data_IF_886833874688
#
_entry.id   IF_886833874688
#
_cell.length_a   1.000
_cell.length_b   1.000
_cell.length_c   1.000
_cell.angle_alpha   90.00
_cell.angle_beta   90.00
_cell.angle_gamma   90.00
#
_symmetry.space_group_name_H-M   'P 1'
#
loop_
_entity.id
_entity.type
_entity.pdbx_description
1 polymer ?
#
# COMPACT_ATOMS: atom_id res chain seq x y z
N UNK A 1 10.95 -15.21 -18.89
CA UNK A 1 11.78 -14.74 -17.96
C UNK A 1 11.25 -15.12 -16.49
N UNK A 2 11.29 -15.83 -15.73
CA UNK A 2 10.85 -16.48 -14.27
C UNK A 2 10.30 -14.70 -13.90
N UNK A 3 9.62 -14.51 -13.25
CA UNK A 3 8.89 -13.17 -12.46
C UNK A 3 9.98 -13.89 -10.98
N UNK A 4 10.60 -12.11 -10.91
CA UNK A 4 11.69 -12.55 -9.32
C UNK A 4 10.49 -11.82 -8.44
N UNK A 5 11.01 -11.71 -7.40
CA UNK A 5 9.87 -11.59 -6.24
C UNK A 5 9.78 -9.94 -6.36
N UNK A 6 10.50 -9.25 -6.38
CA UNK A 6 10.75 -7.58 -6.63
C UNK A 6 9.29 -7.48 -7.95
N UNK A 7 9.36 -7.65 -9.17
CA UNK A 7 8.21 -7.78 -10.21
C UNK A 7 7.30 -8.43 -9.68
N UNK A 8 6.82 -9.59 -8.94
CA UNK A 8 5.87 -10.07 -8.41
C UNK A 8 5.34 -8.85 -7.18
N UNK A 9 5.58 -8.40 -6.75
CA UNK A 9 5.08 -7.10 -5.89
C UNK A 9 4.63 -6.07 -6.38
N UNK A 10 5.77 -5.40 -7.39
CA UNK A 10 5.62 -4.56 -8.07
C UNK A 10 4.08 -4.62 -9.00
N UNK A 11 3.98 -5.62 -9.62
CA UNK A 11 2.62 -6.31 -10.62
C UNK A 11 1.43 -6.15 -9.36
N UNK A 12 1.58 -6.38 -8.18
CA UNK A 12 0.15 -6.07 -7.47
C UNK A 12 0.31 -4.78 -7.41
N UNK A 13 1.33 -3.91 -7.48
CA UNK A 13 1.12 -2.07 -6.87
C UNK A 13 0.42 -1.75 -8.61
N UNK A 14 0.86 -1.65 -9.21
CA UNK A 14 0.03 -0.78 -10.54
C UNK A 14 -1.31 -1.72 -11.31
N UNK A 15 -1.69 -0.64 -11.79
CA UNK A 15 -3.05 -1.07 -12.18
C UNK A 15 -2.44 -2.17 -13.75
N UNK A 16 -3.50 -2.93 -13.83
CA UNK A 16 -3.99 -3.84 -14.86
C UNK A 16 -5.06 -2.88 -15.85
N UNK A 17 -5.39 -2.09 -15.68
CA UNK A 17 -6.27 -1.24 -16.66
C UNK A 17 -5.50 -0.91 -17.76
N UNK A 18 -5.51 -0.80 -19.40
CA UNK A 18 -5.16 0.05 -19.92
C UNK A 18 -5.60 1.44 -20.15
N UNK A 19 -6.83 1.65 -19.52
CA UNK A 19 -7.47 3.08 -19.30
C UNK A 19 -6.53 3.90 -18.93
N UNK A 20 -5.50 4.02 -17.91
CA UNK A 20 -4.08 4.62 -17.49
C UNK A 20 -2.67 4.09 -17.80
N UNK A 21 -2.30 3.73 -18.89
CA UNK A 21 -1.11 3.02 -19.29
C UNK A 21 -0.47 3.21 -18.18
N UNK A 22 -0.43 4.77 -17.98
CA UNK A 22 1.25 4.98 -17.34
C UNK A 22 1.10 4.39 -15.82
N UNK A 23 0.04 3.64 -15.36
CA UNK A 23 -0.30 3.39 -14.05
C UNK A 23 0.29 1.60 -14.15
N UNK A 24 0.45 1.06 -15.46
CA UNK A 24 0.89 0.12 -15.60
C UNK A 24 2.30 0.10 -15.33
N UNK A 25 3.17 1.18 -15.24
CA UNK A 25 4.40 1.53 -15.65
C UNK A 25 5.21 1.79 -13.79
N UNK A 26 6.38 1.61 -13.68
CA UNK A 26 6.81 1.85 -12.59
C UNK A 26 7.89 2.91 -13.33
N UNK A 27 8.01 4.31 -12.35
CA UNK A 27 8.67 5.24 -12.14
C UNK A 27 10.00 5.32 -11.54
N UNK A 28 10.87 4.62 -12.31
CA UNK A 28 12.53 4.81 -12.09
C UNK A 28 12.79 6.27 -11.68
N UNK A 29 12.98 7.15 -10.63
CA UNK A 29 13.06 8.56 -10.78
C UNK A 29 14.69 8.57 -9.93
N UNK A 30 14.80 9.86 -11.04
CA UNK A 30 16.31 10.45 -10.63
C UNK A 30 16.78 10.79 -9.29
N UNK A 31 15.72 10.88 -8.11
CA UNK A 31 16.26 10.83 -6.87
C UNK A 31 16.65 9.10 -6.26
N UNK A 32 16.71 8.32 -7.37
CA UNK A 32 17.31 6.84 -6.87
C UNK A 32 16.19 5.84 -6.62
N UNK A 33 14.62 6.92 -6.56
CA UNK A 33 13.81 5.67 -5.55
C UNK A 33 12.80 5.19 -7.10
N UNK A 34 12.55 3.93 -6.62
CA UNK A 34 11.41 3.14 -7.56
C UNK A 34 9.99 3.63 -6.85
N UNK A 35 9.09 3.57 -7.56
CA UNK A 35 8.04 3.77 -7.27
C UNK A 35 6.82 3.20 -8.66
N UNK A 36 5.68 2.72 -8.08
CA UNK A 36 4.71 2.03 -8.59
C UNK A 36 3.24 2.48 -7.67
N UNK A 37 2.36 2.29 -8.58
CA UNK A 37 0.98 2.74 -8.20
C UNK A 37 -0.36 2.27 -8.70
N UNK A 38 -1.33 1.75 -8.67
CA UNK A 38 -2.60 1.63 -9.22
C UNK A 38 -3.83 3.01 -8.98
N UNK A 39 -3.09 4.34 -7.96
CA UNK A 39 -3.72 4.86 -7.56
C UNK A 39 -4.80 4.72 -6.17
N UNK A 40 -5.02 3.47 -5.77
CA UNK A 40 -5.52 3.24 -4.61
C UNK A 40 -4.42 2.83 -3.67
N UNK A 41 -3.35 2.09 -4.20
CA UNK A 41 -2.11 1.46 -3.39
C UNK A 41 -0.58 2.50 -3.69
N UNK A 42 0.35 2.92 -3.39
CA UNK A 42 1.99 3.19 -3.87
C UNK A 42 2.62 2.31 -3.38
N UNK A 43 3.98 2.44 -3.94
CA UNK A 43 5.01 1.26 -3.24
C UNK A 43 6.12 2.67 -3.54
N UNK A 44 6.91 2.55 -2.60
CA UNK A 44 8.21 3.33 -2.88
C UNK A 44 9.34 2.39 -2.32
N UNK A 45 10.47 1.65 -3.29
CA UNK A 45 11.37 1.34 -2.70
C UNK A 45 12.64 2.39 -2.92
N UNK A 46 12.94 3.12 -1.67
CA UNK A 46 14.16 3.87 -1.41
C UNK A 46 15.27 3.23 -2.21
N UNK A 47 15.84 4.16 -2.29
CA UNK A 47 18.11 4.22 -3.25
C UNK A 47 18.37 2.95 -3.71
N UNK A 48 17.24 2.34 -4.74
CA UNK A 48 16.97 1.29 -5.94
C UNK A 48 18.03 1.66 -6.81
N UNK A 49 18.01 2.51 -7.40
CA UNK A 49 18.99 2.60 -8.13
C UNK A 49 20.16 4.36 -8.02
N UNK A 50 21.13 4.38 -9.24
CA UNK A 50 22.24 5.40 -9.26
C UNK A 50 22.02 6.38 -10.15
N UNK A 51 21.03 6.12 -11.14
CA UNK A 51 20.74 6.74 -12.70
C UNK A 51 20.08 8.12 -12.38
N UNK A 52 20.69 8.97 -12.80
CA UNK A 52 21.00 10.62 -12.80
C UNK A 52 19.21 11.14 -13.63
N UNK A 53 18.89 10.26 -14.03
CA UNK A 53 17.39 10.74 -15.34
C UNK A 53 16.13 9.88 -14.61
N UNK A 54 15.72 10.41 -14.76
CA UNK A 54 13.84 9.55 -14.98
C UNK A 54 13.71 8.58 -16.19
N UNK A 55 13.21 7.33 -15.68
CA UNK A 55 13.13 6.62 -16.61
C UNK A 55 11.60 5.84 -16.15
N UNK A 56 10.79 5.70 -16.96
CA UNK A 56 9.57 4.87 -16.83
C UNK A 56 9.52 3.67 -17.84
N UNK A 57 9.54 2.51 -16.64
CA UNK A 57 8.99 1.28 -17.94
C UNK A 57 8.01 0.65 -17.26
N UNK A 58 7.08 0.42 -18.29
CA UNK A 58 5.96 -0.91 -18.42
C UNK A 58 6.30 -2.29 -17.76
N UNK A 59 5.53 -2.70 -16.61
CA UNK A 59 6.15 -3.62 -16.11
C UNK A 59 5.56 -5.03 -16.58
N UNK A 60 4.76 -5.10 -17.49
CA UNK A 60 4.25 -6.06 -18.31
C UNK A 60 4.72 -6.43 -19.45
N UNK A 61 5.06 -5.40 -20.06
CA UNK A 61 5.93 -5.32 -21.62
C UNK A 61 7.13 -5.44 -21.17
N UNK A 62 7.78 -4.78 -20.53
CA UNK A 62 9.54 -4.25 -20.00
C UNK A 62 10.33 -3.87 -21.08
N UNK A 63 8.93 -2.71 -21.45
CA UNK A 63 9.78 -1.78 -22.48
C UNK A 63 9.28 -0.48 -21.99
N UNK A 64 10.72 0.36 -22.12
CA UNK A 64 11.01 1.63 -21.54
C UNK A 64 8.92 3.08 -22.28
N UNK A 65 8.66 3.72 -21.79
CA UNK A 65 7.45 4.36 -21.94
C UNK A 65 7.47 5.67 -22.10
N UNK A 66 7.17 6.51 -23.15
CA UNK A 66 7.48 7.48 -22.74
C UNK A 66 5.99 8.57 -22.19
N UNK A 67 6.05 9.26 -21.72
CA UNK A 67 5.30 9.91 -20.92
C UNK A 67 5.57 10.81 -19.32
N UNK A 68 4.03 11.23 -19.50
CA UNK A 68 4.48 11.77 -17.29
C UNK A 68 4.07 10.83 -16.40
N UNK A 69 5.08 10.33 -15.64
CA UNK A 69 4.32 9.40 -14.42
C UNK A 69 3.81 10.82 -13.14
N UNK A 70 2.83 9.97 -12.58
CA UNK A 70 1.98 10.67 -11.63
C UNK A 70 3.00 11.03 -10.58
N UNK A 71 3.03 12.24 -9.56
CA UNK A 71 3.86 13.00 -8.94
C UNK A 71 3.99 12.23 -7.67
N UNK A 72 3.47 10.90 -7.46
CA UNK A 72 3.44 10.04 -6.11
C UNK A 72 4.59 10.48 -5.06
N UNK A 73 5.74 10.79 -5.26
CA UNK A 73 6.48 10.83 -4.18
C UNK A 73 6.63 11.57 -2.69
N UNK A 74 5.66 12.67 -3.12
CA UNK A 74 5.22 14.01 -2.11
C UNK A 74 3.88 12.86 -0.98
N UNK A 75 3.57 11.51 -1.70
CA UNK A 75 2.53 11.12 -0.33
C UNK A 75 3.39 10.24 0.65
N UNK A 76 4.56 10.24 0.79
CA UNK A 76 5.41 9.43 1.53
C UNK A 76 6.17 10.49 2.46
N UNK A 77 6.09 11.72 2.02
CA UNK A 77 7.02 12.78 2.87
C UNK A 77 5.46 13.07 4.08
N UNK A 78 5.98 12.24 5.07
CA UNK A 78 5.13 12.32 6.15
C UNK A 78 5.39 12.81 7.42
N UNK A 79 4.77 14.27 7.72
CA UNK A 79 4.81 15.48 8.56
C UNK A 79 3.42 15.26 9.66
N UNK A 80 3.53 15.78 10.29
CA UNK A 80 2.40 15.67 11.83
C UNK A 80 1.56 14.48 12.47
N UNK A 81 2.81 13.44 12.17
CA UNK A 81 2.12 11.80 12.29
C UNK A 81 1.30 12.34 13.79
N UNK A 82 -0.17 11.66 13.62
CA UNK A 82 -0.98 11.74 14.80
C UNK A 82 -1.15 10.63 15.62
N UNK A 83 -0.43 9.67 14.83
CA UNK A 83 -0.96 8.03 15.66
C UNK A 83 0.67 7.27 14.96
N UNK A 84 1.49 6.98 15.43
CA UNK A 84 2.14 5.87 15.57
C UNK A 84 2.43 4.07 16.20
N UNK A 85 2.09 3.33 15.15
CA UNK A 85 2.12 1.58 16.05
C UNK A 85 2.72 1.21 15.92
N UNK A 86 4.03 0.50 16.55
CA UNK A 86 4.38 -0.62 16.95
C UNK A 86 3.43 -1.90 16.48
N UNK A 87 3.80 -2.85 15.56
CA UNK A 87 3.04 -4.25 15.52
C UNK A 87 3.94 -4.81 15.30
N UNK A 88 4.13 -6.49 15.52
CA UNK A 88 4.62 -7.75 14.95
C UNK A 88 3.99 -8.25 13.68
N UNK A 89 4.26 -8.42 12.19
CA UNK A 89 4.02 -8.78 10.72
C UNK A 89 3.14 -9.58 10.92
N UNK A 90 3.50 -10.96 11.85
CA UNK A 90 2.75 -12.01 11.76
C UNK A 90 1.27 -11.81 13.34
N UNK A 91 1.37 -11.16 14.03
CA UNK A 91 -0.03 -10.59 14.64
C UNK A 91 -0.76 -9.79 13.73
N UNK A 92 -0.42 -9.06 13.03
CA UNK A 92 -1.36 -8.44 12.37
C UNK A 92 -1.62 -9.01 11.17
N UNK A 93 -1.39 -9.96 10.41
CA UNK A 93 -1.94 -10.81 9.56
C UNK A 93 -2.46 -12.26 9.94
N UNK A 94 -2.45 -12.28 11.48
CA UNK A 94 -3.37 -13.10 11.77
C UNK A 94 -4.76 -12.57 12.19
N UNK A 95 -4.72 -11.58 12.35
CA UNK A 95 -5.47 -10.86 13.10
C UNK A 95 -6.80 -9.92 11.74
N UNK A 96 -5.68 -9.55 10.44
CA UNK A 96 -6.58 -9.02 9.19
C UNK A 96 -7.31 -10.59 8.62
N UNK A 97 -6.75 -11.09 8.52
CA UNK A 97 -6.96 -12.89 7.66
C UNK A 97 -8.15 -12.95 7.90
N UNK A 98 -9.37 -13.40 9.20
CA UNK A 98 -10.50 -13.44 8.97
C UNK A 98 -10.91 -12.49 8.39
N UNK A 99 -11.11 -10.81 8.40
CA UNK A 99 -11.66 -10.17 7.90
C UNK A 99 -11.64 -10.31 6.29
N UNK A 100 -10.00 -10.89 5.87
CA UNK A 100 -10.28 -10.92 4.43
C UNK A 100 -10.73 -11.96 3.41
N UNK A 101 -10.98 -13.30 4.57
CA UNK A 101 -11.57 -14.29 4.27
C UNK A 101 -12.90 -14.52 4.38
N UNK A 102 -13.56 -13.69 5.59
CA UNK A 102 -15.02 -13.63 5.74
C UNK A 102 -15.59 -12.81 5.05
N UNK A 103 -14.75 -11.39 4.53
CA UNK A 103 -15.59 -10.32 3.72
C UNK A 103 -15.12 -10.37 2.36
N UNK A 104 -16.77 -10.48 1.47
CA UNK A 104 -16.33 -10.45 0.02
C UNK A 104 -15.61 -8.72 -0.23
N UNK A 105 -14.75 -8.92 -1.07
CA UNK A 105 -13.90 -7.59 -1.22
C UNK A 105 -14.83 -6.53 -2.02
N UNK A 106 -15.38 -5.98 -1.35
CA UNK A 106 -16.39 -5.11 -0.87
C UNK A 106 -17.05 -4.15 0.24
N UNK A 107 -16.20 -4.13 1.26
CA UNK A 107 -16.69 -4.10 2.46
C UNK A 107 -15.50 -3.45 2.94
N UNK A 108 -15.88 -1.88 3.47
CA UNK A 108 -15.17 -1.26 3.99
C UNK A 108 -14.92 -1.46 5.17
N UNK A 109 -13.40 -1.49 5.96
CA UNK A 109 -12.95 -1.96 7.45
C UNK A 109 -13.03 -0.30 8.08
N UNK A 110 -13.48 -0.45 9.07
CA UNK A 110 -13.17 0.93 10.07
C UNK A 110 -12.28 0.22 11.06
N UNK A 111 -11.37 0.98 11.06
CA UNK A 111 -9.70 0.46 12.34
C UNK A 111 -9.86 1.86 13.33
N UNK A 112 -9.91 1.72 14.10
CA UNK A 112 -10.16 2.33 15.42
C UNK A 112 -8.83 2.13 16.53
N UNK A 113 -7.70 2.95 15.89
CA UNK A 113 -6.42 2.41 16.79
C UNK A 113 -6.65 3.76 18.10
N UNK A 114 -7.22 2.88 19.84
CA UNK A 114 -6.97 3.61 20.98
C UNK A 114 -6.49 2.66 21.73
N UNK A 115 -6.64 2.89 23.00
CA UNK A 115 -6.12 2.39 24.38
C UNK A 115 -5.03 0.88 24.06
N UNK A 116 -3.98 1.19 23.24
CA UNK A 116 -2.81 0.29 22.55
C UNK A 116 -3.51 -0.86 21.92
N UNK A 117 -4.37 -0.96 21.00
CA UNK A 117 -4.99 -1.72 20.90
C UNK A 117 -5.57 -0.84 19.32
N UNK A 118 -5.50 -1.73 17.80
CA UNK A 118 -6.25 -1.77 16.79
C UNK A 118 -7.64 -2.52 16.89
N UNK A 119 -8.52 -1.91 16.49
CA UNK A 119 -10.15 -2.41 16.71
C UNK A 119 -10.76 -2.24 15.17
N UNK A 120 -10.65 -3.29 14.58
CA UNK A 120 -11.19 -3.71 13.04
C UNK A 120 -12.86 -4.05 13.29
N UNK A 121 -13.32 -3.08 12.41
CA UNK A 121 -14.89 -3.61 12.45
C UNK A 121 -15.36 -3.28 11.39
N UNK A 122 -16.06 -4.31 10.43
CA UNK A 122 -17.07 -4.47 9.31
C UNK A 122 -18.14 -3.46 9.33
N UNK A 123 -17.91 -2.73 8.08
CA UNK A 123 -19.06 -1.64 7.71
C UNK A 123 -21.08 -2.58 7.98
N UNK A 124 -21.41 -2.01 8.60
CA UNK A 124 -22.68 -3.06 8.38
C UNK A 124 -23.30 -4.19 9.24
N UNK A 125 -21.93 -4.43 9.76
CA UNK A 125 -21.96 -5.98 10.68
C UNK A 125 -20.90 -5.26 12.19
N UNK A 126 -21.61 -4.50 12.52
CA UNK A 126 -20.99 -4.02 13.93
C UNK A 126 -20.24 -5.10 15.40
N UNK A 127 -21.21 -6.20 15.40
CA UNK A 127 -20.73 -7.14 16.26
C UNK A 127 -19.44 -7.68 15.60
N UNK A 128 -19.19 -7.97 14.50
CA UNK A 128 -17.85 -8.93 13.61
C UNK A 128 -16.56 -7.72 14.14
N UNK A 129 -16.29 -7.47 15.54
CA UNK A 129 -15.13 -6.93 16.05
C UNK A 129 -13.93 -7.94 15.69
N UNK A 130 -12.70 -7.39 15.39
CA UNK A 130 -11.17 -8.35 15.90
C UNK A 130 -10.48 -7.41 16.17
N UNK A 131 -10.32 -7.27 17.95
CA UNK A 131 -9.18 -6.66 18.88
C UNK A 131 -7.99 -7.49 18.63
N UNK A 132 -6.96 -6.21 17.89
CA UNK A 132 -5.87 -6.80 18.28
C UNK A 132 -5.04 -5.93 19.36
N UNK A 133 -3.91 -6.42 20.14
CA UNK A 133 -3.25 -5.78 21.20
C UNK A 133 -2.04 -5.33 20.71
N UNK A 134 -1.95 -4.10 21.18
CA UNK A 134 -0.40 -3.13 20.23
C UNK A 134 0.33 -3.02 21.48
N UNK A 135 1.79 -3.72 21.44
CA UNK A 135 3.12 -3.48 22.29
C UNK A 135 2.94 -2.28 22.22
N UNK A 136 3.13 -1.41 21.46
CA UNK A 136 3.46 0.43 21.52
C UNK A 136 2.39 1.42 20.58
N UNK A 137 1.85 2.39 21.07
CA UNK A 137 1.26 2.80 20.22
C UNK A 137 1.15 4.40 20.95
N UNK A 138 1.91 5.35 20.33
CA UNK A 138 1.63 6.92 20.39
C UNK A 138 0.59 7.44 19.79
N UNK A 139 -0.40 8.36 20.45
CA UNK A 139 -1.89 8.59 19.66
C UNK A 139 -2.99 7.72 19.48
N UNK A 140 -3.90 8.29 18.55
CA UNK A 140 -4.79 8.02 18.26
C UNK A 140 -6.20 8.15 16.97
N UNK A 141 -6.12 7.07 16.38
CA UNK A 141 -6.65 7.64 14.81
C UNK A 141 -7.96 6.38 14.90
N UNK A 142 -9.01 7.42 14.08
CA UNK A 142 -10.07 6.32 13.28
C UNK A 142 -9.90 6.41 11.60
N UNK A 143 -9.83 5.43 11.18
CA UNK A 143 -9.49 5.42 9.79
C UNK A 143 -11.11 3.98 8.67
N UNK A 144 -11.06 4.52 7.80
CA UNK A 144 -12.00 3.59 6.76
C UNK A 144 -10.85 3.03 5.80
N UNK A 145 -11.20 2.32 5.67
CA UNK A 145 -9.73 1.36 4.65
C UNK A 145 -10.81 0.23 3.98
N UNK A 146 -10.38 0.39 2.92
CA UNK A 146 -11.33 -0.23 1.37
C UNK A 146 -10.49 -1.81 1.20
N UNK A 147 -11.03 -2.82 1.10
CA UNK A 147 -9.78 -3.98 0.98
C UNK A 147 -10.80 -4.35 -0.08
N UNK A 148 -10.01 -4.23 -1.87
CA UNK A 148 -10.97 -4.57 -2.74
C UNK A 148 -9.11 -5.68 -2.86
#
# INVERSE_FOLDING_TARGET
MKDNQLTKHLKKAVSKFSTRPMLQCINYSNDGNLYATDSHVAVKVSEFHSNPTDFILNIFTMMPEDGKYPEVGKFFEFENISCEINVHIGTLLKSVRPFMTKTSFSNLIKMDIKNKAVVLTKDGWPDYEIKMPLEDCEGEMLLSVNVD
#
